data_IF_258021024503
#
_entry.id   IF_258021024503
#
_cell.length_a   1.000
_cell.length_b   1.000
_cell.length_c   1.000
_cell.angle_alpha   90.00
_cell.angle_beta   90.00
_cell.angle_gamma   90.00
#
_symmetry.space_group_name_H-M   'P 1'
#
loop_
_entity.id
_entity.type
_entity.pdbx_description
1 polymer ?
#
# COMPACT_ATOMS: atom_id res chain seq x y z
N UNK A 1 7.57 1.67 -9.04
CA UNK A 1 8.66 3.28 -8.84
C UNK A 1 9.66 3.56 -9.67
N UNK A 2 11.25 2.51 -9.75
CA UNK A 2 11.78 3.37 -10.66
C UNK A 2 11.73 2.59 -12.37
N UNK A 3 10.93 1.55 -12.50
CA UNK A 3 10.99 0.89 -13.46
C UNK A 3 9.48 1.83 -14.44
N UNK A 4 8.49 2.58 -13.63
CA UNK A 4 7.43 3.28 -13.70
C UNK A 4 8.14 4.44 -14.19
N UNK A 5 8.81 5.30 -13.80
CA UNK A 5 9.34 6.48 -14.06
C UNK A 5 9.96 6.19 -15.21
N UNK A 6 11.11 4.97 -15.39
CA UNK A 6 11.16 5.00 -16.92
C UNK A 6 10.79 4.97 -17.83
N UNK A 7 9.73 3.97 -17.71
CA UNK A 7 8.89 3.85 -18.75
C UNK A 7 8.22 5.07 -18.98
N UNK A 8 7.29 5.81 -18.11
CA UNK A 8 7.44 7.83 -18.36
C UNK A 8 8.22 7.76 -19.03
N UNK A 9 9.63 8.48 -18.71
CA UNK A 9 10.28 9.42 -19.56
C UNK A 9 10.65 8.57 -20.77
N UNK A 10 10.62 7.50 -20.95
CA UNK A 10 10.90 7.11 -22.54
C UNK A 10 9.43 7.24 -23.38
N UNK A 11 8.43 7.17 -22.80
CA UNK A 11 7.01 7.75 -23.51
C UNK A 11 7.09 9.49 -23.86
N UNK A 12 7.58 9.95 -22.91
CA UNK A 12 7.58 11.53 -23.19
C UNK A 12 8.90 11.78 -23.73
N UNK A 13 9.99 11.00 -24.23
CA UNK A 13 11.69 11.22 -24.74
C UNK A 13 10.64 10.85 -26.64
N UNK A 14 9.85 9.65 -27.15
CA UNK A 14 9.01 9.30 -27.74
C UNK A 14 8.69 10.43 -28.34
N UNK A 15 7.06 10.92 -27.76
CA UNK A 15 6.34 12.56 -27.18
C UNK A 15 7.10 13.58 -28.20
N UNK A 16 9.07 13.64 -28.19
CA UNK A 16 9.58 14.91 -28.39
C UNK A 16 8.97 16.35 -26.99
N UNK A 17 8.75 15.33 -26.36
CA UNK A 17 8.21 16.65 -25.08
C UNK A 17 9.43 17.17 -24.78
N UNK A 18 9.22 18.69 -24.24
CA UNK A 18 10.31 19.41 -23.52
C UNK A 18 10.67 18.81 -21.89
N UNK A 19 9.57 18.02 -21.17
CA UNK A 19 9.38 17.66 -20.05
C UNK A 19 10.83 16.32 -20.31
N UNK A 20 10.48 15.93 -21.05
CA UNK A 20 11.75 14.46 -21.38
C UNK A 20 12.91 14.30 -19.97
N UNK A 21 13.52 13.59 -19.72
CA UNK A 21 14.29 14.12 -18.51
C UNK A 21 15.77 13.53 -19.40
N UNK A 22 16.71 14.38 -19.70
CA UNK A 22 17.54 14.03 -20.39
C UNK A 22 18.56 12.42 -19.69
N UNK A 23 19.26 11.94 -20.78
CA UNK A 23 19.81 10.53 -19.89
C UNK A 23 20.76 10.64 -19.04
N UNK A 24 21.71 11.94 -18.90
CA UNK A 24 22.09 12.26 -17.87
C UNK A 24 21.91 12.06 -16.61
N UNK A 25 20.33 12.98 -16.67
CA UNK A 25 19.59 13.29 -15.68
C UNK A 25 19.10 11.65 -15.15
N UNK A 26 18.91 11.14 -16.45
CA UNK A 26 17.99 9.54 -15.44
C UNK A 26 19.50 9.23 -14.77
N UNK A 27 20.69 8.90 -15.28
CA UNK A 27 21.81 8.05 -15.12
C UNK A 27 21.93 8.72 -13.27
N UNK A 28 21.93 10.04 -13.26
CA UNK A 28 22.20 10.59 -11.94
C UNK A 28 21.59 10.01 -11.19
N UNK A 29 19.89 10.21 -11.14
CA UNK A 29 18.92 9.80 -10.06
C UNK A 29 18.84 8.15 -9.76
N UNK A 30 19.71 7.75 -10.90
CA UNK A 30 19.67 6.53 -10.66
C UNK A 30 20.92 5.65 -9.44
N UNK A 31 22.15 6.93 -9.42
CA UNK A 31 22.96 6.66 -9.07
C UNK A 31 22.98 7.32 -7.38
N UNK A 32 21.88 8.42 -7.48
CA UNK A 32 21.68 8.79 -6.23
C UNK A 32 20.38 8.15 -5.31
N UNK A 33 19.74 7.32 -6.09
CA UNK A 33 18.97 6.37 -5.66
C UNK A 33 19.52 5.46 -4.78
N UNK A 34 20.46 4.60 -6.15
CA UNK A 34 21.25 3.56 -5.29
C UNK A 34 22.39 4.17 -4.24
N UNK A 35 23.27 4.61 -4.49
CA UNK A 35 23.91 5.52 -3.69
C UNK A 35 23.62 5.60 -1.98
N UNK A 36 21.83 6.16 -2.44
CA UNK A 36 21.68 6.70 -0.98
C UNK A 36 20.82 4.97 -0.48
N UNK A 37 19.92 4.86 -1.03
CA UNK A 37 19.09 3.45 -0.75
C UNK A 37 19.65 2.17 -0.38
N UNK A 38 20.90 1.32 -0.95
CA UNK A 38 21.87 0.89 -0.80
C UNK A 38 22.74 0.65 0.49
N UNK A 39 23.25 1.63 0.65
CA UNK A 39 23.84 2.12 2.41
C UNK A 39 23.15 2.19 3.40
N UNK A 40 21.77 2.57 3.20
CA UNK A 40 21.06 3.03 3.77
C UNK A 40 20.08 1.92 4.89
N UNK A 41 20.01 0.92 3.21
CA UNK A 41 19.58 -0.52 3.51
C UNK A 41 20.44 -1.45 4.05
N UNK A 42 22.09 -1.36 3.94
CA UNK A 42 22.57 -2.54 4.71
C UNK A 42 23.18 -1.64 6.14
N UNK A 43 23.16 -0.71 6.09
CA UNK A 43 22.76 0.57 7.40
C UNK A 43 21.62 -0.17 8.93
N UNK A 44 20.37 -0.20 7.60
CA UNK A 44 19.33 -0.58 8.47
C UNK A 44 19.47 -2.18 9.27
N UNK A 45 20.34 -3.17 8.02
CA UNK A 45 20.36 -4.83 8.29
C UNK A 45 21.26 -4.97 9.36
N UNK A 46 22.39 -4.19 9.16
CA UNK A 46 23.59 -3.76 10.19
C UNK A 46 23.00 -3.76 11.70
N UNK A 47 22.29 -2.50 11.92
CA UNK A 47 21.00 -2.43 13.28
C UNK A 47 20.10 -3.51 13.40
N UNK A 48 19.56 -4.22 12.56
CA UNK A 48 18.37 -5.19 12.52
C UNK A 48 19.47 -6.62 12.89
N UNK A 49 20.62 -7.17 12.90
CA UNK A 49 21.31 -8.12 12.90
C UNK A 49 21.82 -7.72 14.28
N UNK A 50 22.64 -6.45 14.78
CA UNK A 50 22.76 -6.23 16.30
C UNK A 50 21.96 -6.50 17.53
N UNK A 51 20.24 -6.22 17.15
CA UNK A 51 19.11 -6.28 17.70
C UNK A 51 18.79 -8.11 18.28
N UNK A 52 18.93 -7.94 20.05
CA UNK A 52 18.53 -9.61 20.10
C UNK A 52 17.11 -10.07 19.64
N UNK A 53 17.26 -11.56 19.18
CA UNK A 53 15.80 -11.57 19.02
C UNK A 53 14.78 -12.12 19.76
N UNK A 54 13.76 -11.17 19.44
CA UNK A 54 13.00 -10.96 20.67
C UNK A 54 12.13 -12.49 20.81
N UNK A 55 12.52 -12.73 21.97
CA UNK A 55 11.55 -14.00 22.19
C UNK A 55 9.98 -13.94 21.99
N UNK A 56 9.68 -14.88 21.49
CA UNK A 56 8.18 -15.24 21.52
C UNK A 56 7.58 -15.28 22.92
N UNK A 57 6.13 -14.93 23.26
CA UNK A 57 5.66 -14.81 24.38
C UNK A 57 5.13 -15.95 25.14
N UNK A 58 5.14 -16.83 23.88
CA UNK A 58 4.95 -18.43 24.59
C UNK A 58 5.80 -19.53 23.67
N UNK A 59 5.87 -20.87 24.31
CA UNK A 59 6.48 -21.47 23.91
C UNK A 59 5.89 -21.76 22.83
N UNK A 60 7.08 -22.27 21.81
CA UNK A 60 6.32 -22.79 19.81
C UNK A 60 6.95 -24.15 19.74
N UNK A 61 5.68 -24.82 19.38
CA UNK A 61 5.92 -26.12 18.54
C UNK A 61 6.64 -26.22 17.53
N UNK A 62 7.91 -27.33 17.57
CA UNK A 62 8.85 -26.97 16.27
C UNK A 62 8.30 -27.90 14.89
N UNK A 63 6.91 -28.78 14.93
CA UNK A 63 6.69 -29.00 13.98
C UNK A 63 5.09 -28.36 14.08
N UNK A 64 5.14 -27.67 12.67
CA UNK A 64 3.88 -26.81 11.96
C UNK A 64 3.08 -27.61 12.38
N UNK A 65 1.83 -27.25 13.17
CA UNK A 65 0.38 -27.76 13.05
C UNK A 65 -0.29 -28.14 11.79
N UNK A 66 -0.58 -29.47 11.25
CA UNK A 66 -1.86 -29.23 9.88
C UNK A 66 -2.40 -28.25 10.29
N UNK A 67 -3.09 -27.70 9.11
CA UNK A 67 -4.16 -26.19 8.86
C UNK A 67 -5.82 -26.90 8.99
N UNK A 68 -6.56 -26.83 9.27
CA UNK A 68 -7.12 -27.62 9.27
C UNK A 68 -8.81 -27.01 7.84
N UNK A 69 -8.90 -28.17 7.01
CA UNK A 69 -9.82 -27.36 5.54
C UNK A 69 -11.17 -26.97 6.32
N UNK A 70 -11.06 -25.62 7.01
CA UNK A 70 -12.72 -24.72 7.67
C UNK A 70 -13.28 -24.41 6.59
N UNK A 71 -12.50 -23.59 6.19
CA UNK A 71 -12.86 -22.95 5.11
C UNK A 71 -13.13 -22.85 3.02
N UNK A 72 -14.27 -22.74 3.15
CA UNK A 72 -15.06 -22.99 1.74
C UNK A 72 -14.34 -21.78 0.81
N UNK A 73 -13.90 -20.97 1.66
CA UNK A 73 -13.77 -19.59 0.72
C UNK A 73 -12.03 -18.90 1.09
N UNK A 74 -11.48 -19.16 0.50
CA UNK A 74 -9.98 -18.82 0.32
C UNK A 74 -9.63 -17.07 1.36
N UNK A 75 -8.41 -17.30 2.48
CA UNK A 75 -8.47 -15.91 3.07
C UNK A 75 -8.20 -15.05 2.35
N UNK A 76 -7.68 -14.93 0.99
CA UNK A 76 -7.00 -14.45 0.18
C UNK A 76 -8.42 -13.35 -0.37
N UNK A 77 -9.61 -14.04 -0.87
CA UNK A 77 -11.12 -13.25 -1.16
C UNK A 77 -11.27 -12.73 0.11
N UNK A 78 -11.25 -12.59 0.93
CA UNK A 78 -11.79 -11.77 2.47
C UNK A 78 -10.53 -10.39 2.47
N UNK A 79 -9.44 -10.59 2.22
CA UNK A 79 -8.87 -9.46 1.60
C UNK A 79 -9.18 -8.40 0.89
N UNK A 80 -9.69 -8.99 -0.17
CA UNK A 80 -10.15 -7.89 -0.87
C UNK A 80 -11.10 -6.98 -0.48
N UNK A 81 -12.12 -8.22 -0.07
CA UNK A 81 -13.50 -7.46 0.38
C UNK A 81 -13.02 -6.57 1.27
N UNK A 82 -12.24 -6.69 2.01
CA UNK A 82 -11.98 -5.89 4.01
C UNK A 82 -10.88 -4.65 3.34
N UNK A 83 -10.45 -4.34 1.59
CA UNK A 83 -10.00 -2.73 1.69
C UNK A 83 -10.84 -1.94 0.97
N UNK A 84 -12.26 -2.72 0.93
CA UNK A 84 -13.33 -1.37 0.47
C UNK A 84 -13.74 -0.44 1.60
N UNK A 85 -13.58 -1.04 2.98
CA UNK A 85 -13.90 -0.16 4.51
C UNK A 85 -12.83 0.76 4.39
N UNK A 86 -11.34 0.57 4.12
CA UNK A 86 -10.21 2.15 4.41
C UNK A 86 -10.76 2.78 2.97
N UNK A 87 -11.47 2.06 1.89
CA UNK A 87 -11.15 3.33 0.76
C UNK A 87 -12.33 3.46 0.88
N UNK A 88 -13.85 2.68 1.30
CA UNK A 88 -15.27 3.93 1.78
C UNK A 88 -15.06 5.31 2.21
N UNK A 89 -14.03 4.60 3.58
CA UNK A 89 -13.42 6.02 4.40
C UNK A 89 -13.17 7.65 3.97
N UNK A 90 -12.27 7.12 2.44
CA UNK A 90 -11.18 8.17 1.98
C UNK A 90 -12.08 8.46 0.69
N UNK A 91 -12.90 7.76 0.11
CA UNK A 91 -13.89 8.15 -0.81
C UNK A 91 -14.27 9.37 -1.44
N UNK A 92 -14.60 10.35 -0.61
CA UNK A 92 -15.05 11.91 -0.78
C UNK A 92 -13.58 12.51 -1.06
N UNK A 93 -12.83 12.16 -0.13
CA UNK A 93 -11.13 13.06 -0.45
C UNK A 93 -10.64 12.40 -1.35
N UNK A 94 -10.42 11.41 -1.63
CA UNK A 94 -10.22 10.80 -3.03
C UNK A 94 -10.62 11.66 -3.97
N UNK A 95 -11.83 11.82 -4.73
CA UNK A 95 -12.94 12.52 -5.22
C UNK A 95 -11.91 14.27 -5.86
N UNK A 96 -11.74 15.07 -4.34
CA UNK A 96 -11.20 16.24 -4.14
C UNK A 96 -10.06 16.30 -4.67
N UNK A 97 -8.90 15.46 -4.09
CA UNK A 97 -7.72 14.96 -4.40
C UNK A 97 -7.64 14.83 -6.14
N UNK A 98 -8.37 14.44 -6.67
CA UNK A 98 -8.45 13.71 -7.88
C UNK A 98 -8.73 15.32 -9.18
N UNK A 99 -9.57 15.44 -8.63
CA UNK A 99 -10.39 16.82 -9.10
C UNK A 99 -9.22 17.83 -8.80
N UNK A 100 -8.25 17.68 -7.77
CA UNK A 100 -7.31 19.19 -7.54
C UNK A 100 -5.99 18.97 -8.74
N UNK A 101 -5.77 17.14 -8.98
CA UNK A 101 -4.71 17.21 -9.60
C UNK A 101 -4.24 17.68 -11.15
N UNK A 102 -5.93 17.04 -11.42
CA UNK A 102 -5.60 16.73 -12.93
C UNK A 102 -7.13 18.25 -13.54
N UNK A 103 -8.25 18.87 -12.87
CA UNK A 103 -8.36 19.48 -13.37
C UNK A 103 -8.35 21.20 -12.80
N UNK A 104 -6.74 21.20 -12.10
CA UNK A 104 -6.64 22.52 -11.68
C UNK A 104 -7.24 23.21 -10.74
N UNK A 105 -8.38 22.47 -9.90
CA UNK A 105 -8.53 23.03 -9.33
C UNK A 105 -7.79 23.19 -7.35
N UNK A 106 -7.93 24.71 -6.99
CA UNK A 106 -7.28 24.60 -5.82
C UNK A 106 -8.08 24.25 -4.07
N UNK A 107 -7.22 23.11 -3.90
CA UNK A 107 -7.35 22.69 -2.93
C UNK A 107 -7.69 23.40 -1.43
N UNK A 108 -8.20 23.84 -0.94
CA UNK A 108 -8.09 24.93 0.09
C UNK A 108 -8.12 24.30 1.12
N UNK A 109 -8.51 23.23 1.36
CA UNK A 109 -8.76 22.48 2.66
C UNK A 109 -7.93 21.34 3.38
N UNK A 110 -6.78 21.99 3.38
CA UNK A 110 -5.58 21.03 4.00
C UNK A 110 -5.53 20.48 5.27
N UNK A 111 -6.46 21.14 6.25
CA UNK A 111 -7.14 20.72 7.80
C UNK A 111 -7.59 19.78 7.56
N UNK A 112 -8.97 19.32 6.64
CA UNK A 112 -9.71 18.29 6.61
C UNK A 112 -8.63 16.99 6.32
N UNK A 113 -7.93 17.05 5.35
CA UNK A 113 -6.99 15.90 4.45
C UNK A 113 -6.83 15.17 5.85
N UNK A 114 -5.83 15.77 6.88
CA UNK A 114 -5.37 15.57 8.01
C UNK A 114 -5.78 15.05 8.88
N UNK A 115 -7.30 15.22 8.69
CA UNK A 115 -8.60 14.21 9.48
C UNK A 115 -8.66 13.25 8.97
N UNK A 116 -8.88 13.41 7.75
CA UNK A 116 -9.29 11.53 7.25
C UNK A 116 -8.26 10.93 6.95
N UNK A 117 -7.04 11.44 6.99
CA UNK A 117 -5.57 10.91 6.75
C UNK A 117 -5.80 9.98 8.65
N UNK A 118 -5.89 10.45 9.50
CA UNK A 118 -5.61 9.70 10.66
C UNK A 118 -7.11 8.81 11.16
N UNK A 119 -8.37 9.44 10.13
CA UNK A 119 -9.53 8.30 10.25
C UNK A 119 -8.96 7.04 9.51
N UNK A 120 -8.00 7.25 8.37
CA UNK A 120 -7.76 5.98 7.16
C UNK A 120 -6.62 5.10 8.30
N UNK A 121 -5.71 5.60 9.13
CA UNK A 121 -4.98 4.97 9.90
C UNK A 121 -5.97 4.30 10.68
N UNK A 122 -6.56 4.75 11.17
CA UNK A 122 -7.35 4.07 12.39
C UNK A 122 -8.26 3.28 11.66
N UNK A 123 -8.86 3.06 10.47
CA UNK A 123 -9.71 2.22 9.73
C UNK A 123 -8.54 1.07 9.07
N UNK A 124 -7.34 1.73 8.59
CA UNK A 124 -6.14 0.20 8.70
C UNK A 124 -6.33 -0.59 9.47
N UNK A 125 -6.00 0.04 10.61
CA UNK A 125 -5.71 -0.80 12.09
C UNK A 125 -7.03 -1.70 12.60
N UNK A 126 -8.06 -1.10 11.87
CA UNK A 126 -9.31 -2.15 12.76
C UNK A 126 -9.45 -3.36 11.61
N UNK A 127 -9.38 -2.87 10.52
CA UNK A 127 -9.70 -4.26 9.02
C UNK A 127 -8.65 -5.22 9.59
N UNK A 128 -7.18 -5.15 9.86
CA UNK A 128 -6.27 -5.15 9.95
C UNK A 128 -6.28 -6.41 11.31
N UNK A 129 -6.65 -5.97 12.26
CA UNK A 129 -7.02 -6.61 13.38
C UNK A 129 -7.76 -7.07 13.75
N UNK A 130 -9.16 -7.45 13.14
CA UNK A 130 -10.35 -8.22 13.08
C UNK A 130 -9.96 -9.43 11.93
N UNK A 131 -9.29 -9.09 10.88
CA UNK A 131 -9.05 -10.21 9.55
C UNK A 131 -7.78 -11.35 10.34
N UNK A 132 -6.97 -10.51 11.55
CA UNK A 132 -6.22 -11.27 11.72
C UNK A 132 -6.39 -12.13 13.03
N UNK A 133 -7.89 -11.64 13.63
CA UNK A 133 -8.33 -12.54 14.85
C UNK A 133 -9.27 -13.61 14.07
N UNK A 134 -10.01 -13.39 13.24
CA UNK A 134 -10.74 -14.45 12.47
C UNK A 134 -9.67 -15.43 11.93
N UNK A 135 -8.82 -14.93 10.98
CA UNK A 135 -8.08 -16.33 10.70
C UNK A 135 -6.92 -17.08 11.56
N UNK A 136 -6.82 -16.32 13.07
CA UNK A 136 -6.31 -17.11 14.10
C UNK A 136 -7.36 -18.12 14.51
N UNK A 137 -9.23 -17.54 14.96
CA UNK A 137 -9.82 -18.35 14.96
C UNK A 137 -10.08 -19.42 14.27
N UNK A 138 -9.45 -19.26 13.09
CA UNK A 138 -9.71 -20.73 12.27
C UNK A 138 -8.35 -21.47 12.63
N UNK A 139 -7.51 -21.48 13.39
CA UNK A 139 -5.99 -21.91 13.71
C UNK A 139 -4.95 -22.09 12.40
N UNK A 140 -5.53 -20.78 11.12
CA UNK A 140 -4.42 -20.69 10.62
C UNK A 140 -3.31 -19.50 11.53
N UNK A 141 -2.07 -20.29 10.95
CA UNK A 141 -1.31 -19.04 11.50
C UNK A 141 -0.10 -18.34 10.24
N UNK A 142 -1.25 -18.37 9.14
CA UNK A 142 -0.25 -17.69 8.08
C UNK A 142 -0.86 -16.12 8.26
N UNK A 143 -0.65 -15.63 9.28
CA UNK A 143 -1.53 -14.23 9.38
C UNK A 143 -0.80 -12.98 8.32
N UNK A 144 0.18 -13.51 8.33
CA UNK A 144 1.03 -12.04 7.89
C UNK A 144 1.03 -11.35 6.66
N UNK A 145 1.29 -12.42 5.49
CA UNK A 145 0.43 -11.41 4.06
C UNK A 145 -0.67 -11.09 4.52
N UNK A 146 -1.42 -12.39 4.76
CA UNK A 146 -3.01 -11.59 4.77
C UNK A 146 -3.67 -10.54 5.89
N UNK A 147 -2.83 -10.11 6.46
CA UNK A 147 -2.43 -8.59 7.63
C UNK A 147 -2.12 -7.95 6.56
N UNK A 148 -0.99 -7.65 5.57
CA UNK A 148 -1.04 -7.25 4.78
C UNK A 148 -2.09 -6.67 3.61
N UNK A 149 -2.68 -7.28 3.05
CA UNK A 149 -2.70 -7.75 1.97
C UNK A 149 -4.85 -6.55 2.34
N UNK A 150 -5.00 -7.03 3.95
CA UNK A 150 -6.37 -7.24 4.09
C UNK A 150 -6.55 -5.49 3.76
N UNK A 151 -5.63 -4.11 4.30
CA UNK A 151 -5.65 -2.75 4.51
C UNK A 151 -5.16 -2.87 2.90
N UNK A 152 -3.84 -3.24 2.77
CA UNK A 152 -2.99 -2.80 1.54
C UNK A 152 -3.73 -3.42 -0.01
N UNK A 153 -5.03 -3.66 -0.45
CA UNK A 153 -5.97 -4.23 -0.92
C UNK A 153 -7.13 -3.10 -1.74
N UNK A 154 -6.70 -1.84 -0.95
CA UNK A 154 -7.52 -0.18 -0.82
C UNK A 154 -7.12 0.65 -2.00
N UNK A 155 -5.50 0.27 -2.23
CA UNK A 155 -5.05 0.81 -3.69
C UNK A 155 -5.86 0.41 -4.71
N UNK A 156 -5.99 -1.23 -4.88
CA UNK A 156 -6.36 -1.45 -6.12
C UNK A 156 -7.80 -0.76 -6.07
N UNK A 157 -8.50 -0.44 -5.49
CA UNK A 157 -9.42 0.12 -5.00
C UNK A 157 -9.57 2.03 -5.67
N UNK A 158 -8.18 2.59 -5.19
CA UNK A 158 -7.80 3.86 -5.34
C UNK A 158 -7.41 4.06 -7.21
N UNK A 159 -7.08 2.58 -7.34
CA UNK A 159 -6.81 2.63 -8.65
C UNK A 159 -7.86 2.08 -10.30
N UNK A 160 -8.79 1.50 -9.09
CA UNK A 160 -9.72 1.05 -10.37
C UNK A 160 -10.68 2.62 -10.39
N UNK A 161 -10.87 3.23 -9.25
CA UNK A 161 -11.69 4.63 -9.20
C UNK A 161 -10.75 5.30 -9.91
N UNK A 162 -9.34 5.28 -9.94
CA UNK A 162 -8.55 6.33 -10.91
C UNK A 162 -9.04 5.84 -12.30
N UNK A 163 -9.66 4.82 -12.76
CA UNK A 163 -9.61 4.02 -14.45
C UNK A 163 -11.29 4.97 -14.70
N UNK A 164 -11.98 4.71 -13.48
CA UNK A 164 -13.32 5.56 -13.63
C UNK A 164 -13.75 6.58 -13.97
N UNK A 165 -12.40 7.68 -13.14
CA UNK A 165 -12.42 8.96 -13.05
C UNK A 165 -11.99 9.49 -14.52
N UNK A 166 -10.88 8.69 -15.15
CA UNK A 166 -10.81 8.76 -16.69
C UNK A 166 -11.50 8.81 -17.86
N UNK A 167 -12.67 7.67 -17.73
CA UNK A 167 -13.47 7.94 -18.43
C UNK A 167 -14.54 8.24 -18.44
N UNK A 168 -15.14 8.98 -17.10
CA UNK A 168 -15.78 10.11 -16.93
C UNK A 168 -15.71 10.94 -17.37
N UNK A 169 -14.88 10.95 -17.55
CA UNK A 169 -14.17 12.68 -17.42
C UNK A 169 -13.63 12.87 -19.51
N UNK A 170 -15.10 13.78 -19.87
CA UNK A 170 -14.49 13.56 -21.36
C UNK A 170 -13.60 14.66 -22.01
N UNK A 171 -12.88 15.85 -20.71
CA UNK A 171 -12.14 16.59 -20.39
C UNK A 171 -10.51 15.46 -21.12
N UNK A 172 -10.18 14.72 -20.16
CA UNK A 172 -9.07 13.89 -20.42
C UNK A 172 -9.23 12.62 -21.35
N UNK A 173 -10.42 12.42 -21.82
CA UNK A 173 -10.80 10.99 -22.57
C UNK A 173 -10.02 12.05 -24.71
N UNK A 174 -10.52 13.23 -24.34
CA UNK A 174 -9.72 13.58 -26.27
C UNK A 174 -8.09 13.97 -25.85
N UNK A 175 -7.00 13.70 -25.22
CA UNK A 175 -5.73 13.85 -24.78
C UNK A 175 -4.60 13.05 -25.56
N UNK A 176 -4.10 13.84 -26.22
CA UNK A 176 -2.93 12.76 -26.77
C UNK A 176 -2.41 11.30 -26.27
N UNK A 177 -2.30 10.47 -26.75
CA UNK A 177 -1.70 9.07 -26.22
C UNK A 177 -0.83 9.56 -25.18
N UNK A 178 0.42 10.00 -25.55
CA UNK A 178 1.44 10.41 -24.40
C UNK A 178 1.18 11.00 -23.39
N UNK A 179 -0.83 11.99 -22.81
CA UNK A 179 -0.50 12.42 -21.66
C UNK A 179 -1.48 11.29 -21.16
N UNK A 180 -2.61 10.28 -21.92
CA UNK A 180 -3.41 9.12 -21.18
C UNK A 180 -2.05 8.52 -20.91
N UNK A 181 -0.85 8.17 -21.30
CA UNK A 181 -0.04 6.74 -20.96
C UNK A 181 0.62 7.71 -19.43
N UNK A 182 0.74 9.27 -19.38
CA UNK A 182 1.01 9.68 -18.61
C UNK A 182 0.61 9.29 -17.24
N UNK A 183 -1.07 9.43 -17.50
CA UNK A 183 -1.97 9.78 -16.53
C UNK A 183 -1.99 8.34 -15.79
N UNK A 184 -2.00 7.41 -16.68
CA UNK A 184 -1.72 5.96 -16.22
C UNK A 184 -1.40 5.43 -15.23
N UNK A 185 0.14 6.25 -15.93
CA UNK A 185 1.24 5.96 -14.56
C UNK A 185 1.11 6.27 -13.72
N UNK A 186 0.66 7.45 -13.50
CA UNK A 186 1.02 8.39 -12.15
C UNK A 186 -0.26 7.37 -11.25
N UNK A 187 -1.58 7.48 -11.60
CA UNK A 187 -2.42 6.70 -11.42
C UNK A 187 -1.77 5.52 -10.32
N UNK A 188 -0.96 4.92 -11.20
CA UNK A 188 -0.12 3.15 -10.83
C UNK A 188 0.52 3.54 -9.21
N UNK A 189 1.22 4.90 -10.08
CA UNK A 189 2.19 5.33 -9.01
C UNK A 189 1.67 5.53 -7.63
N UNK A 190 0.53 6.13 -7.87
CA UNK A 190 -0.38 6.63 -6.46
C UNK A 190 -0.71 5.40 -6.00
N UNK A 191 -1.41 4.38 -6.79
CA UNK A 191 -1.99 3.55 -6.23
C UNK A 191 -1.34 2.11 -5.35
N UNK A 192 0.10 2.06 -5.90
CA UNK A 192 0.69 1.39 -5.08
C UNK A 192 1.41 1.93 -4.37
N UNK A 193 1.92 3.28 -3.75
CA UNK A 193 2.42 4.10 -3.11
C UNK A 193 1.46 4.07 -1.68
N UNK A 194 -0.16 4.07 -1.98
CA UNK A 194 -1.22 3.84 -1.13
C UNK A 194 -1.20 2.54 -0.51
N UNK A 195 -1.14 1.37 -1.56
CA UNK A 195 -1.49 0.25 -0.88
C UNK A 195 -0.10 -0.55 0.35
N UNK A 196 1.26 0.34 -0.25
CA UNK A 196 2.19 0.06 0.50
C UNK A 196 2.29 0.47 2.07
N UNK A 197 1.92 1.57 2.37
CA UNK A 197 1.55 2.54 3.36
C UNK A 197 0.37 2.06 4.47
N UNK A 198 -0.94 1.65 3.46
CA UNK A 198 -1.77 1.28 4.35
C UNK A 198 -1.67 0.16 4.70
N UNK A 199 -0.66 -1.04 3.85
CA UNK A 199 -0.49 -2.50 4.34
C UNK A 199 0.71 -2.30 4.93
N UNK A 200 1.41 -1.83 5.23
CA UNK A 200 2.80 -1.37 6.48
C UNK A 200 1.70 -1.24 7.47
N UNK A 201 1.23 -0.37 7.80
CA UNK A 201 0.34 0.23 9.09
C UNK A 201 -0.76 -1.14 9.32
N UNK A 202 -1.17 -1.99 8.78
CA UNK A 202 -2.11 -3.01 9.11
C UNK A 202 -1.30 -4.60 9.47
N UNK A 203 -0.20 -4.49 8.99
CA UNK A 203 0.55 -5.33 9.32
C UNK A 203 1.63 -5.57 10.79
N UNK A 204 2.02 -4.02 10.96
CA UNK A 204 2.53 -3.90 12.19
C UNK A 204 1.62 -3.72 13.61
N UNK A 205 0.55 -3.37 12.96
CA UNK A 205 -0.63 -3.86 13.97
C UNK A 205 -1.22 -4.61 14.43
N UNK A 206 -1.04 -5.77 13.31
CA UNK A 206 -1.60 -7.10 13.65
C UNK A 206 -0.51 -7.65 13.97
N UNK A 207 0.67 -7.22 14.43
CA UNK A 207 1.97 -8.10 14.47
C UNK A 207 1.91 -7.74 16.27
N UNK A 208 1.50 -6.25 16.69
CA UNK A 208 1.75 -6.03 17.70
C UNK A 208 0.38 -6.54 18.71
N UNK A 209 -0.93 -7.04 17.87
CA UNK A 209 -1.96 -7.40 18.55
C UNK A 209 -2.02 -9.00 18.60
N UNK A 210 -1.27 -9.64 18.16
CA UNK A 210 -0.77 -10.87 17.98
C UNK A 210 -0.11 -11.29 19.16
N UNK A 211 0.99 -10.53 19.32
CA UNK A 211 1.96 -10.20 20.42
C UNK A 211 1.18 -10.39 21.95
N UNK A 212 0.12 -9.59 22.15
CA UNK A 212 -0.31 -9.04 23.01
C UNK A 212 -1.42 -10.08 23.69
N UNK A 213 -2.06 -10.76 22.23
CA UNK A 213 -2.90 -11.74 22.70
C UNK A 213 -2.19 -12.94 23.45
N UNK A 214 -0.87 -13.50 22.90
CA UNK A 214 0.01 -14.94 23.07
C UNK A 214 0.66 -14.47 24.48
N UNK A 215 0.99 -12.81 24.59
CA UNK A 215 1.32 -13.22 26.18
C UNK A 215 0.96 -12.60 27.19
N UNK A 216 -0.85 -12.56 26.99
CA UNK A 216 -2.13 -12.63 27.88
C UNK A 216 -2.17 -14.19 28.33
N UNK A 217 -2.39 -14.97 27.30
CA UNK A 217 -2.59 -16.26 27.28
C UNK A 217 -1.22 -17.33 28.58
N UNK A 218 -1.91 -17.34 29.73
CA UNK A 218 -1.32 -17.96 30.86
C UNK A 218 -1.33 -19.57 30.12
N UNK A 219 -0.68 -20.27 29.85
CA UNK A 219 -0.44 -21.70 30.41
C UNK A 219 -0.37 -21.97 31.25
N UNK A 220 -1.44 -22.68 31.88
CA UNK A 220 -1.65 -23.02 33.29
C UNK A 220 -1.28 -24.98 32.63
#
# INVERSE_FOLDING_TARGET
MFVTFFFVNLVLSVAGSSAAVRFLTLLQLLLLWLLLSVPLNVFGAFLGYKQKLREYPCPTNHLPREIPEYSKVPPRVFCFLSGLIPFVVVFMELQFVMEALWQRNAYIMAGFLCGVFLLLLIACVEVSLVLSYLILSQEDYRWWWTSFWSSGSSGLYVFLYGLLFFLGNQNLGNMHFASICLYTCYTVLISEGFTLMTGSIGFLASRLFVRKIFAAVRVD
#
